data_IF_866941268409
#
_entry.id   IF_866941268409
#
_cell.length_a   1.000
_cell.length_b   1.000
_cell.length_c   1.000
_cell.angle_alpha   90.00
_cell.angle_beta   90.00
_cell.angle_gamma   90.00
#
_symmetry.space_group_name_H-M   'P 1'
#
loop_
_entity.id
_entity.type
_entity.pdbx_description
1 polymer ?
#
# COMPACT_ATOMS: atom_id res chain seq x y z
N UNK A 1 -0.87 39.56 29.42
CA UNK A 1 -1.12 37.70 29.69
C UNK A 1 -0.13 37.28 27.93
N UNK A 2 0.41 36.77 27.99
CA UNK A 2 1.63 35.82 27.73
C UNK A 2 0.22 34.96 26.36
N UNK A 3 0.04 34.56 25.61
CA UNK A 3 -0.72 33.92 25.08
C UNK A 3 0.03 32.05 24.69
N UNK A 4 -0.18 31.42 25.53
CA UNK A 4 0.34 30.00 25.78
C UNK A 4 0.28 29.05 24.69
N UNK A 5 -0.57 29.01 23.91
CA UNK A 5 -1.15 27.98 22.66
C UNK A 5 -0.07 28.23 21.70
N UNK A 6 -0.07 29.34 20.91
CA UNK A 6 1.56 29.01 19.82
C UNK A 6 2.49 28.33 20.86
N UNK A 7 3.04 28.59 21.87
CA UNK A 7 4.55 27.87 22.21
C UNK A 7 4.13 26.33 22.53
N UNK A 8 2.71 25.93 22.61
CA UNK A 8 2.49 24.47 22.73
C UNK A 8 2.48 23.68 21.18
N UNK A 9 1.87 24.41 20.10
CA UNK A 9 1.53 24.26 18.75
C UNK A 9 3.09 24.12 18.41
N UNK A 10 4.12 25.30 18.61
CA UNK A 10 5.52 24.95 18.42
C UNK A 10 6.32 23.85 19.00
N UNK A 11 6.23 23.46 20.02
CA UNK A 11 6.63 22.29 20.80
C UNK A 11 5.70 21.31 20.50
N UNK A 12 4.62 20.75 20.10
CA UNK A 12 4.20 19.70 19.75
C UNK A 12 4.79 19.70 18.07
N UNK A 13 4.91 20.57 17.42
CA UNK A 13 5.83 20.32 16.14
C UNK A 13 7.22 19.86 16.44
N UNK A 14 7.85 20.41 16.87
CA UNK A 14 9.11 20.35 17.24
C UNK A 14 9.33 18.47 18.22
N UNK A 15 8.36 18.23 18.61
CA UNK A 15 8.42 16.75 19.30
C UNK A 15 7.97 15.81 17.63
N UNK A 16 7.10 16.15 16.95
CA UNK A 16 6.74 15.17 15.83
C UNK A 16 7.99 15.01 15.17
N UNK A 17 8.86 16.19 14.94
CA UNK A 17 9.76 16.10 14.05
C UNK A 17 11.38 15.64 14.52
N UNK A 18 10.96 15.24 16.16
CA UNK A 18 12.12 14.48 16.56
C UNK A 18 12.22 13.10 16.75
N UNK A 19 11.37 12.27 15.64
CA UNK A 19 10.98 11.24 15.60
C UNK A 19 12.29 11.09 14.17
N UNK A 20 12.59 11.24 13.43
CA UNK A 20 13.55 10.86 12.59
C UNK A 20 14.52 10.59 12.63
N UNK A 21 14.99 10.58 13.81
CA UNK A 21 16.81 10.11 14.40
C UNK A 21 16.96 8.43 14.37
N UNK A 22 17.74 8.35 13.05
CA UNK A 22 18.85 7.34 13.24
C UNK A 22 18.71 5.93 13.74
N UNK A 23 17.98 5.38 12.94
CA UNK A 23 18.30 4.00 12.57
C UNK A 23 18.63 3.94 11.10
N UNK A 24 19.65 3.14 10.73
CA UNK A 24 19.92 3.11 9.00
C UNK A 24 19.01 2.26 8.92
N UNK A 25 17.69 3.23 8.67
CA UNK A 25 16.37 2.30 7.95
C UNK A 25 16.88 1.90 6.79
N UNK A 26 17.44 0.83 6.33
CA UNK A 26 17.38 0.43 5.20
C UNK A 26 15.60 -0.04 4.37
N UNK A 27 15.45 1.20 3.94
CA UNK A 27 14.25 1.07 3.11
C UNK A 27 14.46 -0.67 2.34
N UNK A 28 13.19 -1.08 2.36
CA UNK A 28 13.47 -2.64 2.21
C UNK A 28 12.56 -2.34 0.28
N UNK A 29 13.23 -2.95 -0.62
CA UNK A 29 13.76 -2.59 -1.83
C UNK A 29 13.55 -4.07 -2.51
N UNK A 30 12.02 -3.85 -2.82
CA UNK A 30 12.10 -5.48 -3.67
C UNK A 30 10.85 -5.95 -4.23
N UNK A 31 10.96 -7.62 -3.90
CA UNK A 31 9.92 -8.09 -4.63
C UNK A 31 8.69 -8.27 -3.39
N UNK A 32 7.35 -8.29 -3.03
CA UNK A 32 6.76 -8.47 -1.98
C UNK A 32 5.45 -9.13 -2.51
N UNK A 33 4.91 -10.33 -1.92
CA UNK A 33 4.15 -10.99 -1.57
C UNK A 33 2.67 -10.09 -0.99
N UNK A 34 1.69 -9.66 -1.83
CA UNK A 34 -0.02 -8.99 -1.37
C UNK A 34 -0.80 -9.93 -0.80
N UNK A 35 -1.40 -9.74 0.06
CA UNK A 35 -2.23 -10.40 0.30
C UNK A 35 -3.70 -9.87 0.58
N UNK A 36 -4.49 -10.01 0.02
CA UNK A 36 -6.01 -8.72 0.22
C UNK A 36 -6.86 -9.58 0.86
N UNK A 37 -7.46 -9.71 2.01
CA UNK A 37 -9.06 -10.26 1.91
C UNK A 37 -9.87 -9.83 1.27
N UNK A 38 -10.84 -10.26 -0.26
CA UNK A 38 -11.92 -9.64 -0.39
C UNK A 38 -13.56 -10.25 -0.25
N UNK A 39 -13.41 -11.36 0.51
CA UNK A 39 -14.75 -11.65 0.82
C UNK A 39 -14.80 -12.46 2.25
N UNK A 40 -15.90 -12.36 3.27
CA UNK A 40 -16.37 -13.14 3.95
C UNK A 40 -17.01 -14.14 3.62
N UNK A 41 -16.55 -15.61 3.61
CA UNK A 41 -17.79 -16.45 3.32
C UNK A 41 -18.36 -16.84 4.71
N UNK A 42 -19.67 -17.93 4.34
CA UNK A 42 -20.54 -18.04 5.82
C UNK A 42 -19.56 -19.18 6.56
N UNK A 43 -19.83 -18.50 8.05
CA UNK A 43 -19.28 -19.94 9.16
C UNK A 43 -19.85 -21.31 9.08
N UNK A 44 -19.85 -21.80 8.19
CA UNK A 44 -20.38 -23.12 8.13
C UNK A 44 -19.59 -24.47 8.01
N UNK A 45 -19.82 -25.57 8.18
CA UNK A 45 -18.72 -26.42 8.53
C UNK A 45 -18.40 -27.05 7.07
N UNK A 46 -19.15 -26.44 5.64
CA UNK A 46 -18.80 -26.49 4.43
C UNK A 46 -17.02 -25.66 4.49
N UNK A 47 -17.01 -24.77 5.39
CA UNK A 47 -16.02 -23.77 5.01
C UNK A 47 -15.06 -23.86 6.34
N UNK A 48 -15.10 -24.71 6.59
CA UNK A 48 -14.37 -24.93 8.30
C UNK A 48 -13.28 -25.51 7.99
N UNK A 49 -11.87 -24.73 8.72
CA UNK A 49 -10.82 -25.21 8.33
C UNK A 49 -10.68 -26.55 9.34
N UNK A 50 -9.31 -27.19 9.00
CA UNK A 50 -8.75 -28.05 10.37
C UNK A 50 -8.53 -27.85 11.59
N UNK A 51 -7.99 -26.03 11.65
CA UNK A 51 -7.73 -25.76 12.38
C UNK A 51 -9.01 -25.40 13.65
N UNK A 52 -10.41 -25.62 12.84
CA UNK A 52 -11.33 -24.38 13.65
C UNK A 52 -11.66 -23.39 13.06
N UNK A 53 -10.71 -23.03 12.80
CA UNK A 53 -10.92 -21.18 11.75
C UNK A 53 -12.14 -21.31 10.45
N UNK A 54 -12.33 -20.37 9.82
CA UNK A 54 -13.57 -20.70 8.79
C UNK A 54 -12.14 -19.82 7.76
N UNK A 55 -13.08 -20.52 6.30
CA UNK A 55 -12.01 -20.07 5.22
C UNK A 55 -12.40 -19.21 4.69
N UNK A 56 -12.02 -17.95 4.16
CA UNK A 56 -12.47 -16.47 3.87
C UNK A 56 -11.41 -16.44 2.31
N UNK A 57 -12.44 -15.53 1.33
CA UNK A 57 -11.34 -15.41 -0.10
C UNK A 57 -10.87 -13.95 0.31
N UNK A 58 -9.66 -14.21 -0.72
CA UNK A 58 -8.12 -13.13 -0.52
C UNK A 58 -7.95 -13.12 -2.25
N UNK A 59 -7.35 -12.01 -2.45
CA UNK A 59 -6.66 -11.80 -3.27
C UNK A 59 -4.92 -11.91 -3.35
N UNK A 60 -4.26 -12.74 -4.15
CA UNK A 60 -2.94 -12.75 -3.87
C UNK A 60 -2.24 -12.36 -5.09
N UNK A 61 -0.97 -11.10 -5.08
CA UNK A 61 -0.49 -10.78 -6.27
C UNK A 61 0.95 -11.01 -6.00
N UNK A 62 1.86 -10.57 -6.92
CA UNK A 62 3.19 -10.13 -6.67
C UNK A 62 3.77 -9.07 -6.86
N UNK A 63 4.28 -7.72 -6.16
CA UNK A 63 4.44 -6.52 -6.31
C UNK A 63 6.14 -6.34 -6.22
N UNK A 64 6.80 -5.52 -7.17
CA UNK A 64 7.71 -4.67 -6.90
C UNK A 64 6.98 -3.31 -6.17
N UNK A 65 7.64 -3.50 -4.64
CA UNK A 65 7.71 -2.69 -3.80
C UNK A 65 8.68 -1.48 -3.20
N UNK A 66 8.66 -0.23 -2.97
CA UNK A 66 9.26 0.50 -2.40
C UNK A 66 8.76 0.44 -0.58
N UNK A 67 9.48 0.51 0.39
CA UNK A 67 9.17 1.10 1.94
C UNK A 67 7.78 0.38 2.24
N UNK A 68 7.25 -0.99 1.44
CA UNK A 68 6.01 -1.21 1.88
C UNK A 68 5.11 -0.20 1.45
N UNK A 69 5.21 0.94 0.76
CA UNK A 69 4.42 1.76 0.50
C UNK A 69 4.21 2.23 -0.93
N UNK A 70 4.74 2.18 -1.65
CA UNK A 70 4.87 2.47 -3.28
C UNK A 70 5.04 1.03 -4.27
N UNK A 71 3.78 0.08 -4.63
CA UNK A 71 3.46 -0.27 -5.22
C UNK A 71 4.26 -0.40 -7.03
N UNK A 72 5.32 -0.31 -7.01
CA UNK A 72 6.14 0.67 -8.60
C UNK A 72 5.18 -0.45 -9.57
N UNK A 73 5.17 -1.40 -9.52
CA UNK A 73 4.64 -2.57 -10.51
C UNK A 73 4.25 -4.18 -10.28
N UNK A 74 3.35 -4.37 -10.84
CA UNK A 74 2.96 -5.71 -10.76
C UNK A 74 3.55 -6.58 -11.31
N UNK A 75 4.22 -7.95 -10.87
CA UNK A 75 4.85 -8.65 -11.31
C UNK A 75 4.29 -10.28 -11.21
N UNK A 76 2.86 -10.27 -10.21
CA UNK A 76 2.50 -11.08 -10.89
C UNK A 76 1.03 -10.99 -10.87
N UNK A 77 0.00 -11.17 -12.10
CA UNK A 77 -1.71 -10.83 -11.59
C UNK A 77 -2.54 -11.31 -10.38
N UNK A 78 -3.31 -10.49 -10.02
CA UNK A 78 -4.05 -11.45 -9.10
C UNK A 78 -4.59 -12.12 -9.10
N UNK A 79 -4.30 -13.18 -8.25
CA UNK A 79 -5.01 -14.63 -8.17
C UNK A 79 -5.93 -14.64 -6.92
N UNK A 80 -7.42 -15.06 -7.17
CA UNK A 80 -7.85 -15.15 -5.92
C UNK A 80 -7.88 -16.90 -5.38
N UNK A 81 -7.12 -16.63 -4.03
CA UNK A 81 -7.30 -17.94 -3.01
C UNK A 81 -7.99 -17.90 -1.84
N UNK A 82 -8.34 -19.06 -1.32
CA UNK A 82 -8.26 -19.51 0.19
C UNK A 82 -7.40 -18.48 1.15
N UNK A 83 -8.24 -17.79 2.41
CA UNK A 83 -7.32 -17.20 2.99
C UNK A 83 -7.79 -17.74 4.75
N UNK A 84 -6.59 -17.89 5.60
CA UNK A 84 -7.58 -17.94 7.22
C UNK A 84 -7.08 -16.75 7.99
N UNK A 85 -7.68 -16.00 8.01
CA UNK A 85 -7.48 -14.30 8.87
C UNK A 85 -7.16 -14.67 10.16
N UNK A 86 -7.14 -15.97 10.34
CA UNK A 86 -6.86 -15.71 11.74
C UNK A 86 -4.94 -16.64 12.07
N UNK A 87 -4.60 -16.76 10.79
CA UNK A 87 -3.42 -17.52 11.01
C UNK A 87 -2.73 -16.75 9.76
N UNK A 88 -3.05 -16.12 9.11
CA UNK A 88 -2.80 -15.39 7.67
C UNK A 88 -2.14 -16.33 7.01
N UNK A 89 -3.09 -17.17 6.85
CA UNK A 89 -2.32 -18.54 5.85
C UNK A 89 -3.32 -18.07 4.33
N UNK A 90 -3.24 -18.85 3.33
CA UNK A 90 -3.42 -18.92 2.24
C UNK A 90 -3.26 -20.08 1.30
N UNK A 91 -4.92 -20.53 0.66
CA UNK A 91 -4.44 -21.92 -0.05
C UNK A 91 -5.09 -21.75 -1.46
N UNK A 92 -4.03 -22.12 -1.76
CA UNK A 92 -4.03 -22.43 -3.50
C UNK A 92 -5.50 -23.45 -3.79
N UNK A 93 -6.62 -22.87 -3.95
CA UNK A 93 -8.05 -23.19 -4.54
C UNK A 93 -7.64 -23.71 -5.66
N UNK A 94 -8.35 -24.99 -6.27
CA UNK A 94 -8.21 -25.38 -7.69
C UNK A 94 -8.84 -24.43 -8.41
N UNK A 95 -9.40 -23.86 -9.49
CA UNK A 95 -10.14 -23.04 -10.83
C UNK A 95 -11.43 -23.79 -10.79
N UNK A 96 -11.85 -25.07 -10.85
CA UNK A 96 -12.70 -25.87 -10.78
C UNK A 96 -13.61 -25.51 -9.48
N UNK A 97 -13.08 -25.56 -7.93
CA UNK A 97 -13.44 -25.24 -6.88
C UNK A 97 -13.94 -23.96 -6.35
N UNK A 98 -12.92 -23.46 -6.55
CA UNK A 98 -13.14 -21.80 -6.65
C UNK A 98 -14.49 -21.47 -7.38
N UNK A 99 -14.68 -21.51 -8.60
CA UNK A 99 -15.70 -21.29 -9.63
C UNK A 99 -16.93 -22.09 -8.97
N UNK A 100 -17.28 -23.30 -8.33
CA UNK A 100 -18.29 -23.29 -7.60
C UNK A 100 -18.58 -22.16 -6.42
N UNK A 101 -17.36 -22.39 -5.57
CA UNK A 101 -17.63 -21.58 -4.43
C UNK A 101 -17.97 -19.84 -5.07
N UNK A 102 -17.61 -19.67 -5.92
CA UNK A 102 -18.51 -18.01 -6.32
C UNK A 102 -19.67 -18.31 -6.83
N UNK A 103 -19.84 -19.61 -7.59
CA UNK A 103 -21.59 -19.94 -7.84
C UNK A 103 -22.33 -19.88 -6.65
N UNK A 104 -21.82 -20.53 -5.72
CA UNK A 104 -22.77 -21.20 -4.24
C UNK A 104 -23.03 -19.66 -4.13
N UNK A 105 -22.38 -18.92 -3.60
CA UNK A 105 -22.33 -17.26 -3.01
C UNK A 105 -23.08 -16.16 -4.37
N UNK A 106 -23.21 -16.53 -5.03
CA UNK A 106 -23.77 -15.40 -6.36
C UNK A 106 -22.54 -14.37 -6.65
N UNK A 107 -21.17 -14.83 -6.00
CA UNK A 107 -20.37 -13.66 -6.45
C UNK A 107 -19.65 -13.73 -7.82
N UNK A 108 -19.24 -12.72 -8.68
CA UNK A 108 -18.48 -12.88 -9.90
C UNK A 108 -17.00 -12.49 -9.44
N UNK A 109 -16.04 -13.42 -10.46
CA UNK A 109 -14.90 -13.76 -10.35
C UNK A 109 -13.98 -11.98 -10.13
N UNK A 110 -14.69 -11.56 -11.55
CA UNK A 110 -14.33 -9.82 -11.69
C UNK A 110 -13.72 -9.20 -10.92
N UNK A 111 -15.41 -9.08 -9.93
CA UNK A 111 -15.29 -8.21 -8.94
C UNK A 111 -14.39 -8.37 -8.01
N UNK A 112 -14.15 -9.74 -7.21
CA UNK A 112 -13.16 -9.64 -6.17
C UNK A 112 -11.57 -10.07 -6.66
N UNK A 113 -11.48 -10.27 -8.10
CA UNK A 113 -10.05 -11.02 -8.47
C UNK A 113 -9.44 -9.15 -9.15
N UNK A 114 -9.66 -8.16 -8.48
CA UNK A 114 -9.12 -7.20 -8.93
C UNK A 114 -8.11 -6.57 -8.13
N UNK A 115 -6.92 -6.08 -8.29
CA UNK A 115 -6.30 -4.81 -7.92
C UNK A 115 -6.66 -3.63 -7.61
N UNK A 116 -6.53 -2.73 -6.32
CA UNK A 116 -6.79 -1.72 -6.22
C UNK A 116 -5.93 -0.53 -7.36
N UNK A 117 -6.70 0.46 -7.33
CA UNK A 117 -6.00 1.71 -8.39
C UNK A 117 -4.63 2.18 -7.80
N UNK A 118 -4.38 2.04 -6.68
CA UNK A 118 -2.96 2.74 -6.00
C UNK A 118 -2.05 1.56 -6.15
N UNK A 119 -2.33 0.29 -6.73
CA UNK A 119 -1.62 -0.85 -6.67
C UNK A 119 -1.53 -0.65 -8.27
N UNK A 120 -1.98 -0.68 -9.01
CA UNK A 120 -2.16 -1.06 -10.53
C UNK A 120 -1.34 0.05 -11.23
N UNK A 121 -1.48 1.10 -10.80
CA UNK A 121 -1.28 2.70 -11.39
C UNK A 121 -0.75 3.59 -10.51
N UNK A 122 -1.74 3.93 -9.53
CA UNK A 122 -0.66 4.32 -8.16
C UNK A 122 0.28 4.91 -8.08
N UNK A 123 1.26 3.69 -7.84
CA UNK A 123 2.47 3.83 -7.48
C UNK A 123 3.94 4.23 -7.98
N UNK A 124 3.53 3.95 -9.56
CA UNK A 124 3.97 4.46 -10.70
C UNK A 124 3.84 6.01 -10.94
N UNK A 125 2.29 6.51 -10.67
CA UNK A 125 2.16 8.47 -10.60
C UNK A 125 2.92 9.15 -9.67
N UNK A 126 2.89 8.05 -8.18
CA UNK A 126 3.63 8.96 -7.10
C UNK A 126 5.49 8.99 -7.70
N UNK A 127 5.61 8.08 -7.95
CA UNK A 127 7.03 7.68 -8.62
C UNK A 127 7.66 8.65 -9.64
N UNK A 128 6.66 9.08 -10.70
CA UNK A 128 6.68 9.84 -11.63
C UNK A 128 6.78 11.54 -10.90
N UNK A 129 6.05 11.45 -10.12
CA UNK A 129 5.55 13.18 -9.28
C UNK A 129 7.28 13.34 -8.36
N UNK A 130 7.36 12.42 -7.88
CA UNK A 130 8.99 12.71 -7.15
C UNK A 130 10.11 12.92 -7.81
N UNK A 131 10.17 12.26 -8.86
CA UNK A 131 11.60 12.22 -10.00
C UNK A 131 11.44 13.90 -10.74
N UNK A 132 9.65 14.30 -10.71
CA UNK A 132 8.85 15.23 -11.55
C UNK A 132 9.78 16.61 -9.99
N UNK A 133 9.38 16.47 -8.59
CA UNK A 133 9.99 17.25 -7.94
C UNK A 133 11.07 17.60 -8.03
N UNK A 134 12.19 16.44 -7.86
CA UNK A 134 13.69 16.53 -7.88
C UNK A 134 14.34 17.12 -8.84
N UNK A 135 14.00 16.49 -10.15
CA UNK A 135 14.21 17.93 -11.51
C UNK A 135 13.99 18.94 -11.17
N UNK A 136 12.86 19.53 -10.78
CA UNK A 136 12.67 20.83 -10.33
C UNK A 136 12.96 21.60 -9.74
N UNK A 137 13.38 21.15 -8.27
CA UNK A 137 14.33 21.14 -7.03
C UNK A 137 15.56 21.61 -7.74
N UNK A 138 16.41 21.23 -9.01
CA UNK A 138 17.62 21.05 -9.37
C UNK A 138 17.56 22.21 -10.18
N UNK A 139 16.41 22.72 -10.67
CA UNK A 139 16.65 24.25 -11.78
C UNK A 139 16.95 25.50 -10.99
N UNK A 140 17.87 26.26 -11.39
CA UNK A 140 18.25 27.40 -10.94
C UNK A 140 17.67 28.38 -11.12
N UNK A 141 16.79 28.93 -9.65
CA UNK A 141 15.89 30.13 -9.74
C UNK A 141 16.63 31.09 -10.48
N UNK A 142 16.29 31.86 -11.59
CA UNK A 142 17.21 32.98 -12.35
C UNK A 142 17.12 34.74 -11.09
N UNK A 143 18.09 34.41 -10.77
CA UNK A 143 18.40 35.71 -9.83
C UNK A 143 18.59 36.64 -10.82
N UNK A 144 17.63 37.69 -10.12
CA UNK A 144 17.12 38.83 -10.84
C UNK A 144 18.68 39.67 -10.76
N UNK A 145 19.26 40.23 -11.86
CA UNK A 145 19.92 41.16 -11.55
C UNK A 145 19.55 42.55 -11.00
N UNK A 146 20.67 42.43 -9.83
CA UNK A 146 20.51 43.94 -9.24
C UNK A 146 21.46 44.52 -9.67
N UNK A 147 21.04 45.42 -10.11
CA UNK A 147 21.97 46.59 -10.78
C UNK A 147 22.53 47.57 -10.13
N UNK A 148 23.69 48.16 -9.63
CA UNK A 148 24.33 48.59 -8.17
C UNK A 148 24.09 50.21 -9.03
N UNK A 149 23.56 50.87 -7.87
CA UNK A 149 22.55 52.48 -7.91
C UNK A 149 24.11 52.77 -7.44
N UNK A 150 24.41 53.52 -7.97
CA UNK A 150 25.66 54.63 -7.52
C UNK A 150 25.27 55.88 -6.58
N UNK A 151 25.97 55.68 -5.58
CA UNK A 151 25.63 56.92 -4.21
C UNK A 151 26.13 58.29 -4.43
#
# INVERSE_FOLDING_TARGET
MMNLKPIFLVSALMLSACNFLSAKAKIPIGEREALTKVYDLPNTEEYKLNNGNYLDLATLHKEFNIAYILPLYVIEEPKLVGYDEKTDEFYNIPDKEMDAILASQKLKKDDLNKLPFYTRYGGKLVALLLIAFMIWGVIPSKKKRVEPTKI
#
